data_IF_329659786838
#
_entry.id   IF_329659786838
#
_cell.length_a   1.000
_cell.length_b   1.000
_cell.length_c   1.000
_cell.angle_alpha   90.00
_cell.angle_beta   90.00
_cell.angle_gamma   90.00
#
_symmetry.space_group_name_H-M   'P 1'
#
loop_
_entity.id
_entity.type
_entity.pdbx_description
1 polymer ?
#
# COMPACT_ATOMS: atom_id res chain seq x y z
N UNK A 1 19.10 -1.93 12.03
CA UNK A 1 18.62 -2.62 10.83
C UNK A 1 19.69 -4.24 11.01
N UNK A 2 20.94 -3.76 11.37
CA UNK A 2 21.82 -4.93 11.43
C UNK A 2 21.34 -5.75 12.35
N UNK A 3 20.46 -5.47 13.71
CA UNK A 3 19.84 -6.56 15.06
C UNK A 3 19.11 -7.21 14.22
N UNK A 4 17.84 -6.89 13.39
CA UNK A 4 17.02 -7.64 12.83
C UNK A 4 17.36 -8.18 11.63
N UNK A 5 18.76 -8.92 11.09
CA UNK A 5 19.53 -9.63 10.34
C UNK A 5 19.40 -9.17 8.83
N UNK A 6 19.49 -7.78 8.41
CA UNK A 6 19.22 -6.96 7.27
C UNK A 6 20.14 -5.95 7.53
N UNK A 7 21.11 -6.03 6.24
CA UNK A 7 21.89 -5.48 5.99
C UNK A 7 21.72 -4.18 4.97
N UNK A 8 22.05 -3.39 5.13
CA UNK A 8 21.20 -1.87 4.65
C UNK A 8 21.30 -2.08 3.34
N UNK A 9 22.41 -2.04 2.56
CA UNK A 9 22.83 -2.13 1.34
C UNK A 9 21.53 -3.24 0.60
N UNK A 10 21.29 -4.36 0.77
CA UNK A 10 20.61 -5.53 0.56
C UNK A 10 19.19 -5.34 0.78
N UNK A 11 18.59 -4.54 1.82
CA UNK A 11 17.73 -4.36 2.30
C UNK A 11 16.45 -4.22 1.57
N UNK A 12 16.96 -2.98 -0.04
CA UNK A 12 15.53 -3.09 -1.08
C UNK A 12 15.51 -4.38 -1.93
N UNK A 13 16.41 -5.20 -2.16
CA UNK A 13 16.54 -6.65 -2.85
C UNK A 13 16.01 -7.88 -1.81
N UNK A 14 16.20 -7.67 -0.33
CA UNK A 14 15.58 -8.41 0.41
C UNK A 14 14.30 -8.37 0.98
N UNK A 15 13.80 -7.00 0.54
CA UNK A 15 12.45 -6.74 0.57
C UNK A 15 11.65 -7.27 -0.60
N UNK A 16 12.11 -7.30 -1.79
CA UNK A 16 11.33 -7.54 -3.12
C UNK A 16 11.38 -9.41 -2.70
N UNK A 17 12.35 -9.90 -2.56
CA UNK A 17 12.74 -11.51 -2.54
C UNK A 17 11.77 -11.77 -1.33
N UNK A 18 11.44 -11.19 -0.88
CA UNK A 18 10.20 -11.26 0.69
C UNK A 18 8.67 -11.36 0.21
N UNK A 19 8.66 -10.67 -0.83
CA UNK A 19 7.46 -10.32 -1.50
C UNK A 19 6.93 -10.80 -2.25
N UNK A 20 7.59 -11.68 -3.40
CA UNK A 20 7.74 -12.77 -3.89
C UNK A 20 7.30 -14.16 -3.57
N UNK A 21 8.24 -14.21 -2.77
CA UNK A 21 8.69 -15.75 -1.77
C UNK A 21 7.11 -15.73 -0.93
N UNK A 22 6.45 -14.58 -0.22
CA UNK A 22 5.17 -14.32 0.48
C UNK A 22 3.86 -15.14 -1.22
N UNK A 23 4.08 -14.25 -2.25
CA UNK A 23 3.47 -14.50 -3.00
C UNK A 23 3.19 -16.15 -3.74
N UNK A 24 4.48 -17.04 -3.97
CA UNK A 24 4.56 -17.90 -3.51
C UNK A 24 3.94 -18.81 -2.82
N UNK A 25 4.13 -18.26 -1.90
CA UNK A 25 2.93 -19.22 -1.00
C UNK A 25 1.92 -19.00 -0.41
N UNK A 26 1.05 -17.55 -1.22
CA UNK A 26 0.01 -17.35 -0.75
C UNK A 26 -0.89 -18.20 -1.98
N UNK A 27 -0.01 -18.24 -3.06
CA UNK A 27 -0.85 -18.53 -4.50
C UNK A 27 -0.48 -19.94 -4.73
N UNK A 28 0.49 -20.25 -4.11
CA UNK A 28 1.11 -22.18 -4.51
C UNK A 28 0.64 -23.42 -3.70
N UNK A 29 0.18 -24.51 -3.80
CA UNK A 29 -0.56 -25.47 -2.94
C UNK A 29 1.18 -26.08 -2.70
N UNK A 30 2.28 -26.40 -3.11
CA UNK A 30 3.70 -26.48 -2.73
C UNK A 30 4.36 -25.25 -3.49
N UNK A 31 5.09 -24.21 -2.34
CA UNK A 31 5.61 -23.30 -2.63
C UNK A 31 7.25 -23.38 -2.70
N UNK A 32 7.82 -23.17 -3.46
CA UNK A 32 9.10 -22.52 -3.16
C UNK A 32 9.77 -21.56 -3.41
N UNK A 33 11.13 -20.98 -3.30
CA UNK A 33 11.19 -19.59 -3.84
C UNK A 33 13.52 -20.02 -3.34
N UNK A 34 13.83 -19.37 -4.81
CA UNK A 34 15.23 -19.72 -4.75
C UNK A 34 15.70 -18.15 -5.40
N UNK A 35 15.64 -17.01 -4.07
CA UNK A 35 16.59 -15.71 -4.26
C UNK A 35 18.01 -15.85 -4.32
N UNK A 36 18.42 -14.77 -4.11
CA UNK A 36 19.98 -14.35 -3.73
C UNK A 36 20.24 -14.40 -1.89
N UNK A 37 18.82 -13.72 -1.40
CA UNK A 37 18.67 -13.74 0.15
C UNK A 37 18.25 -14.54 0.75
N UNK A 38 16.62 -14.36 0.21
CA UNK A 38 15.50 -15.62 0.51
C UNK A 38 15.21 -16.85 -0.24
N UNK A 39 15.56 -17.75 0.48
CA UNK A 39 15.52 -19.29 -0.29
C UNK A 39 14.83 -20.17 0.83
N UNK A 40 13.90 -21.04 0.37
CA UNK A 40 13.19 -22.05 1.30
C UNK A 40 12.83 -23.08 0.18
N UNK A 41 12.77 -24.31 0.50
CA UNK A 41 12.91 -25.59 -0.06
C UNK A 41 11.06 -25.86 -0.57
N UNK A 42 10.39 -26.69 -1.28
CA UNK A 42 9.30 -26.76 -1.56
C UNK A 42 8.84 -27.08 0.04
N UNK A 43 7.30 -26.32 0.16
CA UNK A 43 6.79 -26.65 1.48
C UNK A 43 5.28 -26.24 1.36
N UNK A 44 4.42 -26.70 2.07
CA UNK A 44 3.18 -26.45 2.50
C UNK A 44 2.81 -25.38 3.21
N UNK A 45 1.78 -24.59 2.81
CA UNK A 45 1.54 -23.34 4.00
C UNK A 45 -0.12 -23.07 3.70
N UNK A 46 -0.83 -23.55 5.32
CA UNK A 46 -2.09 -23.64 5.06
C UNK A 46 -2.15 -22.94 6.29
N UNK A 47 -3.55 -22.42 6.80
CA UNK A 47 -4.92 -21.50 5.28
C UNK A 47 -4.18 -21.14 4.27
N UNK A 48 -5.06 -21.35 3.14
CA UNK A 48 -4.70 -20.15 2.03
C UNK A 48 -5.22 -18.84 2.65
N UNK A 49 -4.56 -17.16 1.86
CA UNK A 49 -5.72 -16.32 1.71
C UNK A 49 -6.84 -16.87 1.48
N UNK A 50 -7.96 -16.25 1.69
CA UNK A 50 -9.19 -15.96 1.17
C UNK A 50 -9.35 -14.97 0.10
N UNK A 51 -8.45 -13.61 0.03
CA UNK A 51 -8.51 -12.81 -1.00
C UNK A 51 -7.70 -13.29 -2.06
N UNK A 52 -7.68 -13.46 -3.17
CA UNK A 52 -7.21 -14.12 -4.62
C UNK A 52 -6.83 -12.91 -5.81
N UNK A 53 -5.64 -13.19 -5.93
CA UNK A 53 -4.61 -14.13 -6.05
C UNK A 53 -3.77 -14.49 -4.55
N UNK A 54 -3.92 -13.05 -4.05
CA UNK A 54 -3.35 -12.94 -2.44
C UNK A 54 -3.87 -11.39 -2.39
N UNK A 55 -3.46 -11.49 -1.02
CA UNK A 55 -3.79 -9.90 -0.35
C UNK A 55 -3.19 -9.16 -1.00
N UNK A 56 -4.00 -7.85 -1.15
CA UNK A 56 -3.39 -6.58 -1.79
C UNK A 56 -1.69 -6.46 -1.08
N UNK A 57 -1.13 -5.96 -1.88
CA UNK A 57 0.41 -5.38 -1.10
C UNK A 57 0.68 -4.01 -1.85
N UNK A 58 0.62 -3.56 -0.75
CA UNK A 58 0.74 -1.81 -0.66
C UNK A 58 2.08 -1.09 -0.44
N UNK A 59 2.59 -0.46 -1.19
CA UNK A 59 4.06 -0.38 -0.89
C UNK A 59 4.34 1.17 -0.99
N UNK A 60 4.84 1.43 0.09
CA UNK A 60 5.61 2.89 1.17
C UNK A 60 6.40 3.81 0.80
N UNK A 61 6.37 4.59 1.01
CA UNK A 61 7.66 5.35 0.77
C UNK A 61 7.85 6.48 0.10
N UNK A 62 8.27 7.39 -0.23
CA UNK A 62 8.74 8.54 -1.31
C UNK A 62 7.97 8.23 -2.72
N UNK A 63 7.08 9.03 -3.22
CA UNK A 63 6.06 8.59 -4.26
C UNK A 63 6.98 7.84 -5.11
N UNK A 64 7.78 8.28 -5.99
CA UNK A 64 9.24 8.05 -6.86
C UNK A 64 9.36 6.56 -6.64
N UNK A 65 9.38 6.49 -5.29
CA UNK A 65 10.50 4.98 -4.94
C UNK A 65 9.22 4.19 -4.77
N UNK A 66 7.74 4.53 -4.04
CA UNK A 66 7.18 3.59 -3.96
C UNK A 66 6.20 3.01 -5.26
N UNK A 67 5.55 4.25 -6.63
CA UNK A 67 5.82 3.87 -7.32
C UNK A 67 6.15 2.95 -8.55
N UNK A 68 7.40 3.13 -8.27
CA UNK A 68 8.78 2.15 -9.26
C UNK A 68 8.53 0.53 -8.63
N UNK A 69 8.35 0.56 -7.12
CA UNK A 69 8.52 -0.90 -6.47
C UNK A 69 6.77 -1.28 -6.96
N UNK A 70 5.87 -0.52 -6.63
CA UNK A 70 4.28 -0.87 -6.62
C UNK A 70 4.46 -1.77 -8.41
N UNK A 71 4.46 -1.07 -9.24
CA UNK A 71 4.36 -1.40 -10.44
C UNK A 71 5.15 -2.57 -11.20
N UNK A 72 6.47 -2.95 -10.48
CA UNK A 72 7.26 -4.21 -10.36
C UNK A 72 6.92 -5.26 -10.05
N UNK A 73 6.56 -5.30 -8.19
CA UNK A 73 5.78 -6.32 -7.70
C UNK A 73 4.47 -6.04 -6.44
N UNK A 74 3.98 -4.81 -6.67
CA UNK A 74 2.78 -4.55 -5.52
C UNK A 74 1.54 -4.13 -6.61
N UNK A 75 0.39 -3.82 -5.64
CA UNK A 75 -0.78 -4.03 -6.50
C UNK A 75 -1.89 -2.52 -5.64
N UNK A 76 -0.40 -1.76 -4.90
CA UNK A 76 -0.69 -0.17 -4.85
C UNK A 76 0.31 0.57 -4.22
N UNK A 77 0.16 1.91 -4.30
CA UNK A 77 1.08 2.52 -3.30
C UNK A 77 0.54 3.51 -1.84
N UNK A 78 0.76 3.58 -1.09
CA UNK A 78 0.65 4.51 0.32
C UNK A 78 2.24 5.37 -0.04
N UNK A 79 2.00 6.94 -0.77
CA UNK A 79 2.55 7.50 -0.41
C UNK A 79 3.35 8.16 0.60
N UNK A 80 4.39 8.79 0.61
CA UNK A 80 4.77 9.57 2.00
C UNK A 80 4.01 10.83 2.10
N UNK A 81 3.93 11.53 3.25
CA UNK A 81 3.14 12.85 3.54
C UNK A 81 4.26 13.91 2.47
N UNK A 82 3.43 15.00 1.97
CA UNK A 82 3.82 15.85 0.67
C UNK A 82 5.49 16.64 1.61
N UNK A 83 5.36 16.48 2.58
CA UNK A 83 6.77 17.15 3.93
C UNK A 83 7.76 16.46 3.48
N UNK A 84 7.08 14.87 3.22
CA UNK A 84 8.87 14.03 2.94
C UNK A 84 8.96 13.90 1.61
N UNK A 85 8.29 14.61 0.38
CA UNK A 85 8.47 14.95 -0.70
C UNK A 85 8.09 13.82 -1.76
N UNK A 86 6.51 13.60 -1.50
CA UNK A 86 5.86 12.99 -2.61
C UNK A 86 4.93 14.08 -3.31
N UNK A 87 4.60 14.90 -2.53
CA UNK A 87 3.52 16.33 -3.11
C UNK A 87 2.29 16.01 -3.02
N UNK A 88 1.21 16.97 -3.61
CA UNK A 88 0.17 16.55 -3.12
C UNK A 88 -0.42 15.52 -4.35
N UNK A 89 -1.64 14.93 -3.84
CA UNK A 89 -2.80 13.93 -5.19
C UNK A 89 -2.88 14.47 -6.58
N UNK A 90 -3.09 15.72 -6.73
CA UNK A 90 -3.12 16.43 -7.69
C UNK A 90 -1.62 16.45 -8.51
N UNK A 91 -0.56 16.70 -7.98
CA UNK A 91 0.89 16.71 -8.55
C UNK A 91 1.15 15.44 -8.69
N UNK A 92 1.05 14.31 -8.07
CA UNK A 92 1.62 12.64 -7.82
C UNK A 92 0.36 12.08 -9.09
N UNK A 93 -0.87 12.15 -8.69
CA UNK A 93 -1.68 10.98 -9.64
C UNK A 93 -1.69 10.91 -10.98
N UNK A 94 -1.62 12.24 -11.87
CA UNK A 94 -0.79 12.34 -13.19
C UNK A 94 -0.17 11.41 -13.46
N UNK A 95 1.51 11.71 -12.84
CA UNK A 95 2.44 11.21 -12.94
C UNK A 95 2.09 9.46 -12.76
N UNK A 96 1.64 9.17 -11.78
CA UNK A 96 1.01 7.74 -11.63
C UNK A 96 0.40 7.01 -12.78
N UNK A 97 -0.20 7.21 -13.17
CA UNK A 97 -1.29 7.08 -14.49
C UNK A 97 -0.11 6.84 -15.43
N UNK A 98 0.62 7.84 -15.87
CA UNK A 98 1.42 7.63 -17.02
C UNK A 98 2.32 6.69 -16.93
N UNK A 99 3.30 6.55 -15.31
CA UNK A 99 4.41 5.59 -15.11
C UNK A 99 3.50 4.16 -14.76
N UNK A 100 2.04 4.02 -14.82
CA UNK A 100 1.64 2.27 -14.75
C UNK A 100 0.98 2.33 -16.64
N UNK A 101 0.54 3.57 -17.22
CA UNK A 101 0.81 3.18 -18.85
C UNK A 101 1.99 2.94 -19.54
N UNK A 102 2.65 3.36 -19.04
CA UNK A 102 4.48 3.14 -19.29
C UNK A 102 5.06 1.69 -19.06
N UNK A 103 4.52 0.94 -17.79
CA UNK A 103 4.66 -0.57 -17.31
C UNK A 103 3.58 -1.07 -17.73
N UNK A 104 2.56 -1.04 -18.60
CA UNK A 104 1.82 -1.76 -18.81
C UNK A 104 0.92 -2.22 -18.28
N UNK A 105 0.44 -1.80 -16.91
CA UNK A 105 -0.11 -1.51 -15.71
C UNK A 105 -1.56 -1.24 -15.71
N UNK A 106 -2.44 -2.32 -15.31
CA UNK A 106 -3.38 -1.82 -15.51
C UNK A 106 -4.20 -1.03 -14.46
N UNK A 107 -4.94 0.06 -14.02
CA UNK A 107 -4.70 1.44 -13.33
C UNK A 107 -5.52 0.94 -12.19
N UNK A 108 -7.02 0.14 -12.85
CA UNK A 108 -7.94 -0.60 -11.89
C UNK A 108 -7.34 -1.70 -11.11
N UNK A 109 -6.18 -2.22 -11.71
CA UNK A 109 -5.71 -3.36 -10.41
C UNK A 109 -4.92 -2.69 -9.47
N UNK A 110 -4.89 -1.33 -9.81
CA UNK A 110 -3.37 -0.41 -8.71
C UNK A 110 -4.02 0.59 -8.00
N UNK A 111 -4.45 0.25 -6.37
CA UNK A 111 -4.77 1.29 -5.71
C UNK A 111 -3.52 2.24 -5.14
N UNK A 112 -4.21 3.21 -4.67
CA UNK A 112 -3.62 4.65 -4.20
C UNK A 112 -4.38 4.48 -2.27
N UNK A 113 -3.66 4.58 -1.82
CA UNK A 113 -3.90 4.95 -0.21
C UNK A 113 -3.32 6.41 0.10
N UNK A 114 -3.95 7.28 0.51
CA UNK A 114 -3.63 8.33 1.60
C UNK A 114 -3.39 7.85 3.15
N UNK A 115 -2.35 8.56 3.56
CA UNK A 115 -2.18 8.74 5.03
C UNK A 115 -2.97 10.30 5.30
N UNK A 116 -3.77 9.88 6.67
CA UNK A 116 -4.18 11.33 7.68
C UNK A 116 -4.69 12.07 6.56
N UNK A 117 -6.24 11.29 6.53
CA UNK A 117 -7.61 12.06 5.71
C UNK A 117 -7.57 13.01 6.59
N UNK A 118 -7.76 14.45 5.58
CA UNK A 118 -8.12 15.57 6.33
C UNK A 118 -9.92 15.48 6.84
N UNK A 119 -10.33 15.83 8.13
CA UNK A 119 -11.50 16.44 8.15
C UNK A 119 -12.60 16.88 7.94
N UNK A 120 -12.39 16.93 6.13
CA UNK A 120 -13.16 18.29 5.49
C UNK A 120 -13.51 17.46 4.03
N UNK A 121 -14.80 17.17 4.03
CA UNK A 121 -15.93 17.06 2.96
C UNK A 121 -15.44 17.03 1.47
N UNK A 122 -15.03 18.44 1.09
CA UNK A 122 -14.65 18.78 -0.62
C UNK A 122 -13.18 17.94 -0.18
N UNK A 123 -12.43 18.00 0.59
CA UNK A 123 -11.08 17.56 0.39
C UNK A 123 -11.31 16.67 0.11
N UNK A 124 -12.22 15.39 0.48
CA UNK A 124 -12.35 14.03 0.43
C UNK A 124 -12.74 13.99 -0.81
N UNK A 125 -13.67 14.27 -0.87
CA UNK A 125 -14.33 14.10 -2.52
C UNK A 125 -13.66 14.16 -3.62
N UNK A 126 -12.56 15.57 -3.76
CA UNK A 126 -11.71 15.81 -4.13
C UNK A 126 -10.57 14.37 -4.45
N UNK A 127 -9.91 14.22 -3.40
CA UNK A 127 -8.74 12.84 -3.49
C UNK A 127 -10.12 11.55 -3.92
N UNK A 128 -11.34 11.34 -3.87
CA UNK A 128 -12.05 10.20 -4.14
C UNK A 128 -12.04 10.52 -6.34
N UNK A 129 -12.20 11.44 -6.51
CA UNK A 129 -12.51 12.13 -8.07
C UNK A 129 -11.13 12.02 -8.57
N UNK A 130 -9.88 12.50 -7.90
CA UNK A 130 -8.77 11.78 -8.12
C UNK A 130 -8.43 10.70 -8.80
N UNK A 131 -8.96 9.44 -7.91
CA UNK A 131 -8.60 8.09 -7.42
C UNK A 131 -8.47 7.38 -6.95
N UNK A 132 -8.82 7.79 -5.49
CA UNK A 132 -7.57 7.89 -4.48
C UNK A 132 -9.26 6.42 -3.55
N UNK A 133 -8.57 5.78 -3.59
CA UNK A 133 -9.21 4.22 -3.55
C UNK A 133 -9.70 4.02 -1.92
N UNK A 134 -8.46 4.68 -0.88
CA UNK A 134 -8.42 5.17 0.25
C UNK A 134 -8.02 5.85 1.22
N UNK A 135 -8.40 6.85 2.40
CA UNK A 135 -7.61 7.19 3.18
C UNK A 135 -8.16 7.08 4.38
N UNK A 136 -6.43 6.85 5.03
CA UNK A 136 -6.42 6.26 6.30
C UNK A 136 -6.72 7.62 7.27
N UNK A 137 -7.74 7.32 8.53
CA UNK A 137 -7.81 8.12 9.47
C UNK A 137 -6.73 8.17 10.86
N UNK A 138 -6.18 9.22 10.93
CA UNK A 138 -5.17 9.15 12.05
C UNK A 138 -5.46 9.53 13.11
N UNK A 139 -5.69 8.61 14.26
CA UNK A 139 -6.33 8.62 15.50
C UNK A 139 -5.16 8.59 16.48
N UNK A 140 -5.31 9.73 17.35
CA UNK A 140 -4.69 10.04 18.73
C UNK A 140 -4.53 8.84 19.71
N UNK A 141 -3.50 8.53 20.44
CA UNK A 141 -3.11 7.49 20.97
C UNK A 141 -4.06 7.78 22.49
N UNK A 142 -5.33 7.72 22.57
CA UNK A 142 -6.22 8.40 23.46
C UNK A 142 -6.94 7.30 24.44
N UNK A 143 -7.81 7.94 25.53
CA UNK A 143 -8.43 6.62 25.86
C UNK A 143 -9.88 6.59 25.26
N UNK A 144 -10.86 5.36 25.27
CA UNK A 144 -11.67 5.21 24.73
C UNK A 144 -13.03 6.76 24.56
N UNK A 145 -12.98 7.11 25.98
CA UNK A 145 -14.11 8.14 26.00
C UNK A 145 -13.73 9.59 24.76
N UNK A 146 -12.12 9.72 24.46
CA UNK A 146 -11.92 10.49 23.42
C UNK A 146 -12.11 10.19 22.30
N UNK A 147 -11.79 8.71 21.44
CA UNK A 147 -11.53 8.02 20.35
C UNK A 147 -13.10 7.69 19.56
N UNK A 148 -13.89 7.44 20.60
CA UNK A 148 -15.66 6.85 20.07
C UNK A 148 -15.97 8.63 19.21
N UNK A 149 -16.01 9.34 20.03
CA UNK A 149 -16.82 10.57 19.41
C UNK A 149 -15.73 11.08 17.58
N UNK A 150 -14.22 10.69 17.78
CA UNK A 150 -14.11 11.01 16.43
C UNK A 150 -14.44 9.68 15.51
N UNK A 151 -14.13 8.63 16.18
CA UNK A 151 -14.99 8.02 14.78
C UNK A 151 -16.66 8.07 14.77
N UNK A 152 -17.17 8.53 15.74
CA UNK A 152 -18.88 8.50 15.53
C UNK A 152 -18.93 10.05 14.27
N UNK A 153 -17.68 10.71 14.46
CA UNK A 153 -17.53 12.26 13.29
C UNK A 153 -17.05 11.60 12.15
N UNK A 154 -16.70 10.58 11.86
CA UNK A 154 -15.49 10.13 10.76
C UNK A 154 -16.82 9.21 10.16
N UNK A 155 -17.47 8.39 10.96
CA UNK A 155 -18.57 7.42 9.87
C UNK A 155 -19.74 8.37 9.72
N UNK A 156 -20.45 9.39 10.22
CA UNK A 156 -21.16 10.45 9.40
C UNK A 156 -20.83 10.98 8.26
N UNK A 157 -18.85 10.98 7.60
CA UNK A 157 -18.65 11.55 6.70
C UNK A 157 -18.75 10.51 5.33
N UNK A 158 -18.49 8.89 5.66
CA UNK A 158 -18.78 8.09 4.91
C UNK A 158 -19.38 7.59 4.16
N UNK A 159 -21.23 7.75 4.56
CA UNK A 159 -22.10 8.10 3.13
C UNK A 159 -22.06 8.96 2.51
N UNK A 160 -21.47 10.46 3.20
CA UNK A 160 -21.51 11.24 2.31
C UNK A 160 -20.04 11.31 1.05
N UNK A 161 -19.49 10.25 0.71
CA UNK A 161 -18.50 10.33 0.26
C UNK A 161 -19.17 9.22 -1.26
N UNK A 162 -20.24 8.69 -0.77
CA UNK A 162 -20.65 7.65 -1.68
C UNK A 162 -21.63 8.36 -2.39
N UNK A 163 -21.78 9.74 -2.65
CA UNK A 163 -22.87 10.24 -3.57
C UNK A 163 -21.56 11.62 -4.36
#
# INVERSE_FOLDING_TARGET
MEDHGTVYETRTLKMREQIEAMKEIWTKDVAEYHGQIVKFPPMNSWPKPVQKPHPPIIVGGAFRLAARRALRYGDGILPAAPSAGSGSPEEFMPRWRQMAEEAGRDLRALSVTLGGAPEDLDLLKRNRDLGIARMNVRLPPAKTDQILPLLDRWAKLIPQLAT
#
